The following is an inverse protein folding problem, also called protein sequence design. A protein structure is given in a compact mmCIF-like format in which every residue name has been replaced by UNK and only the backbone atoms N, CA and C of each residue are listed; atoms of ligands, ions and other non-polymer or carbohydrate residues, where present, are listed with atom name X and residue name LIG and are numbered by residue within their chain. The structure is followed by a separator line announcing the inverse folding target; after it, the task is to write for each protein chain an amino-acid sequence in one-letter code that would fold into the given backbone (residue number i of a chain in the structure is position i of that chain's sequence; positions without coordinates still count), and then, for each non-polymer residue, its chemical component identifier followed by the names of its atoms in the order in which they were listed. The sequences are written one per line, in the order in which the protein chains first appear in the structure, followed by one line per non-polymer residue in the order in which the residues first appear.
data_IF_508924509062
#
_entry.id   IF_508924509062
#
_cell.length_a   1.000
_cell.length_b   1.000
_cell.length_c   1.000
_cell.angle_alpha   90.00
_cell.angle_beta   90.00
_cell.angle_gamma   90.00
#
_symmetry.space_group_name_H-M   'P 1'
#
loop_
_entity.id
_entity.type
_entity.pdbx_description
1 polymer ?
#
# COMPACT_ATOMS: atom_id res chain seq x y z
N UNK A 1 8.61 10.25 11.23
CA UNK A 1 8.24 9.53 10.26
C UNK A 1 7.54 9.45 9.03
N UNK A 2 7.50 9.16 7.86
CA UNK A 2 6.22 8.89 7.33
C UNK A 2 5.22 8.25 7.47
N UNK A 3 3.80 9.09 7.73
CA UNK A 3 3.01 8.51 7.57
C UNK A 3 1.35 8.93 6.94
N UNK A 4 0.41 8.15 7.17
CA UNK A 4 -0.58 8.46 6.66
C UNK A 4 -1.54 9.08 7.00
N UNK A 5 -2.73 9.97 6.65
CA UNK A 5 -3.85 10.25 7.57
C UNK A 5 -4.72 9.28 8.51
N UNK A 6 -5.10 8.09 7.95
CA UNK A 6 -5.38 6.99 8.58
C UNK A 6 -4.62 6.19 9.58
N UNK A 7 -3.28 6.05 9.32
CA UNK A 7 -1.86 5.60 10.44
C UNK A 7 -2.04 4.55 9.72
N UNK A 8 -2.73 3.79 8.85
CA UNK A 8 -2.06 2.57 7.84
C UNK A 8 -1.27 3.32 6.87
N UNK A 9 0.00 2.18 6.17
CA UNK A 9 0.49 1.94 5.01
C UNK A 9 -0.25 1.85 4.07
N UNK A 10 0.25 2.68 2.59
CA UNK A 10 0.17 1.93 1.60
C UNK A 10 1.09 1.38 0.80
N UNK A 11 0.08 -0.04 0.30
CA UNK A 11 0.88 -1.07 0.09
C UNK A 11 0.13 -1.63 -1.32
N UNK A 12 0.90 -1.21 -2.51
CA UNK A 12 0.33 -1.74 -3.66
C UNK A 12 0.29 -1.28 -4.68
N UNK A 13 -0.39 -1.69 -5.79
CA UNK A 13 -0.48 -0.98 -7.19
C UNK A 13 -1.00 1.13 -6.65
N UNK A 14 -0.70 1.82 -7.80
CA UNK A 14 -1.57 3.31 -7.71
C UNK A 14 -1.85 3.12 -8.81
N UNK A 15 -3.38 3.97 -8.14
CA UNK A 15 -4.59 3.69 -9.07
C UNK A 15 -4.66 4.65 -10.00
N UNK A 16 -3.51 5.28 -10.47
CA UNK A 16 -3.46 6.69 -11.64
C UNK A 16 -2.27 6.18 -12.94
N UNK A 17 -1.29 5.38 -11.97
CA UNK A 17 -0.07 5.07 -12.72
C UNK A 17 0.26 3.60 -12.85
N UNK A 18 -0.15 2.98 -14.18
CA UNK A 18 -0.13 1.77 -13.89
C UNK A 18 1.85 1.04 -14.20
N UNK A 19 2.28 0.32 -13.10
CA UNK A 19 3.81 0.00 -12.73
C UNK A 19 3.98 0.16 -11.81
N UNK A 20 3.47 1.54 -11.48
CA UNK A 20 3.91 2.19 -10.23
C UNK A 20 3.08 1.02 -8.80
N UNK A 21 4.34 1.01 -7.73
CA UNK A 21 3.84 0.27 -6.17
C UNK A 21 4.31 1.02 -5.14
N UNK A 22 3.08 1.44 -4.07
CA UNK A 22 3.75 2.00 -3.23
C UNK A 22 4.18 1.12 -2.22
N UNK A 23 5.01 1.28 -1.14
CA UNK A 23 4.79 0.96 0.03
C UNK A 23 5.96 1.34 0.99
N UNK A 24 5.08 2.51 1.75
CA UNK A 24 5.22 3.50 2.43
C UNK A 24 4.31 3.93 3.37
N UNK A 25 4.89 5.14 4.70
CA UNK A 25 3.58 5.25 5.37
C UNK A 25 3.58 4.68 6.54
N UNK A 26 4.62 3.85 6.95
CA UNK A 26 4.74 2.76 8.32
C UNK A 26 5.12 3.16 9.96
N UNK A 27 4.68 4.57 9.88
CA UNK A 27 4.79 5.61 10.89
C UNK A 27 6.00 5.21 12.31
N UNK A 28 6.85 4.35 11.52
CA UNK A 28 7.99 3.90 12.48
C UNK A 28 8.05 2.60 12.88
N UNK A 29 7.16 2.15 12.75
CA UNK A 29 6.63 0.39 12.85
C UNK A 29 7.28 -0.68 11.51
N UNK A 30 8.27 0.87 10.55
CA UNK A 30 8.96 0.27 9.08
C UNK A 30 9.59 -1.41 9.10
N UNK A 31 10.28 -0.75 10.23
CA UNK A 31 11.47 -2.33 10.35
C UNK A 31 10.45 -3.39 10.95
N UNK A 32 9.67 -3.35 11.31
CA UNK A 32 8.82 -4.73 12.08
C UNK A 32 7.90 -4.93 10.30
N UNK A 33 7.55 -3.63 10.34
CA UNK A 33 6.36 -4.67 9.07
C UNK A 33 7.31 -4.49 7.46
N UNK A 34 8.51 -4.68 7.49
CA UNK A 34 9.46 -4.61 6.44
C UNK A 34 8.54 -6.20 5.81
N UNK A 35 8.91 -7.26 6.73
CA UNK A 35 9.08 -8.65 6.00
C UNK A 35 7.19 -8.83 5.08
N UNK A 36 6.31 -8.11 6.05
CA UNK A 36 5.06 -8.27 5.48
C UNK A 36 4.68 -7.64 4.26
N UNK A 37 5.21 -6.28 4.44
CA UNK A 37 4.91 -5.48 3.39
C UNK A 37 5.80 -5.92 2.26
N UNK A 38 7.10 -6.69 1.95
CA UNK A 38 7.93 -7.16 1.24
C UNK A 38 7.05 -8.36 0.84
N UNK A 39 6.76 -9.40 1.34
CA UNK A 39 5.71 -10.18 1.21
C UNK A 39 4.65 -9.93 -0.48
N UNK A 40 3.79 -9.10 0.76
CA UNK A 40 2.90 -7.93 -0.34
C UNK A 40 3.29 -7.86 -2.27
N UNK A 41 4.36 -6.90 -1.71
CA UNK A 41 4.62 -6.16 -2.88
C UNK A 41 5.41 -7.70 -3.70
N UNK A 42 5.97 -8.34 -3.04
CA UNK A 42 6.58 -9.93 -4.03
C UNK A 42 5.33 -10.24 -4.90
N UNK A 43 3.97 -10.75 -3.88
CA UNK A 43 2.84 -11.51 -4.46
C UNK A 43 2.38 -10.26 -5.52
N UNK A 44 2.39 -8.91 -5.69
CA UNK A 44 1.69 -8.26 -6.31
C UNK A 44 2.46 -8.16 -7.68
N UNK A 45 3.73 -8.53 -7.46
CA UNK A 45 4.60 -8.38 -8.95
C UNK A 45 5.07 -9.99 -9.66
N UNK A 46 4.09 -11.09 -8.80
CA UNK A 46 4.35 -12.63 -9.35
C UNK A 46 3.59 -13.13 -9.68
N UNK A 47 2.13 -13.20 -8.75
CA UNK A 47 1.32 -14.05 -8.66
C UNK A 47 0.19 -13.35 -8.96
N UNK A 48 -0.18 -12.31 -7.90
CA UNK A 48 -1.26 -11.88 -7.69
C UNK A 48 -2.14 -12.37 -6.80
N UNK A 49 -1.84 -13.52 -5.80
CA UNK A 49 -2.11 -14.46 -4.57
C UNK A 49 -1.86 -13.45 -3.51
N UNK A 50 -2.82 -13.02 -2.90
CA UNK A 50 -2.10 -12.23 -1.60
C UNK A 50 -1.90 -13.24 -0.31
N UNK A 51 -1.25 -13.09 0.83
CA UNK A 51 -0.96 -13.81 1.64
C UNK A 51 -2.25 -13.53 3.29
N UNK A 52 -2.69 -12.41 2.63
CA UNK A 52 -3.86 -11.75 3.43
C UNK A 52 -4.88 -10.56 2.81
N UNK A 53 -5.79 -10.12 3.41
CA UNK A 53 -6.23 -9.06 3.23
C UNK A 53 -5.87 -8.21 3.10
N UNK A 54 -5.37 -7.09 2.18
CA UNK A 54 -4.72 -6.05 1.74
C UNK A 54 -5.45 -5.01 1.45
N UNK A 55 -6.52 -5.37 1.47
CA UNK A 55 -7.68 -4.10 1.15
C UNK A 55 -7.47 -3.08 1.74
N UNK A 56 -7.49 -2.73 3.79
CA UNK A 56 -6.90 -1.82 4.19
C UNK A 56 -5.60 -1.00 4.01
N UNK A 57 -4.96 -1.61 3.29
CA UNK A 57 -3.72 -0.79 2.84
C UNK A 57 -3.58 -0.27 1.31
N UNK A 58 -4.72 -0.84 0.63
CA UNK A 58 -4.96 -0.03 -0.86
C UNK A 58 -4.02 1.53 -1.24
N UNK A 59 -3.49 1.27 -2.03
CA UNK A 59 -3.13 3.10 -2.22
C UNK A 59 -4.60 4.02 -2.58
N UNK A 60 -5.00 3.10 -3.25
CA UNK A 60 -6.49 3.75 -3.29
C UNK A 60 -7.93 3.89 -2.83
N UNK A 61 -7.47 3.95 -1.43
CA UNK A 61 -8.85 3.75 -0.40
C UNK A 61 -8.40 5.66 -0.11
N UNK A 62 -7.52 6.51 -0.55
CA UNK A 62 -7.18 8.47 -0.49
C UNK A 62 -7.81 8.35 -2.27
N UNK A 63 -8.20 7.58 -3.00
CA UNK A 63 -8.48 7.76 -4.65
C UNK A 63 -10.20 8.69 -4.43
N UNK A 64 -10.31 8.51 -3.52
CA UNK A 64 -12.30 8.88 -3.84
C UNK A 64 -12.39 10.68 -3.34
N UNK A 65 -11.18 11.58 -3.31
CA UNK A 65 -11.37 13.36 -3.08
C UNK A 65 -11.28 13.71 -4.64
N UNK A 66 -10.81 13.25 -5.09
CA UNK A 66 -10.57 14.01 -6.62
C UNK A 66 -11.59 14.56 -7.68
N UNK A 67 -12.50 13.63 -7.87
CA UNK A 67 -13.59 13.29 -8.69
C UNK A 67 -15.22 14.41 -8.25
N UNK A 68 -14.89 15.54 -7.56
CA UNK A 68 -15.65 16.57 -7.24
C UNK A 68 -14.92 17.84 -7.19
N UNK A 69 -13.84 17.97 -7.92
CA UNK A 69 -13.13 18.84 -7.61
C UNK A 69 -12.74 19.72 -9.37
#
# INVERSE_FOLDING_TARGET
RPYLPDHLPAIGPDPRLPGLLHACGHEGAGIGLAPATGALIAAVLTSNQLPLDATPFAPERFALEEAVR
#
